data_IF_973476831127
#
_entry.id   IF_973476831127
#
_cell.length_a   1.000
_cell.length_b   1.000
_cell.length_c   1.000
_cell.angle_alpha   90.00
_cell.angle_beta   90.00
_cell.angle_gamma   90.00
#
_symmetry.space_group_name_H-M   'P 1'
#
loop_
_entity.id
_entity.type
_entity.pdbx_description
1 polymer ?
#
# COMPACT_ATOMS: atom_id res chain seq x y z
N UNK A 1 21.51 -17.19 18.26
CA UNK A 1 20.75 -18.38 16.99
C UNK A 1 19.53 -17.42 16.87
N UNK A 2 19.46 -16.39 15.89
CA UNK A 2 18.43 -15.70 15.74
C UNK A 2 17.18 -16.70 15.08
N UNK A 3 16.20 -17.14 15.62
CA UNK A 3 15.00 -17.20 14.76
C UNK A 3 13.76 -15.93 14.43
N UNK A 4 14.26 -15.65 13.07
CA UNK A 4 13.35 -14.63 12.71
C UNK A 4 11.91 -14.98 12.32
N UNK A 5 10.90 -14.70 13.02
CA UNK A 5 9.23 -14.95 12.86
C UNK A 5 9.34 -14.67 11.51
N UNK A 6 9.26 -14.85 10.43
CA UNK A 6 8.50 -15.10 9.28
C UNK A 6 7.09 -14.73 9.15
N UNK A 7 6.42 -14.04 8.45
CA UNK A 7 4.89 -14.22 7.86
C UNK A 7 4.37 -15.50 8.02
N UNK A 8 4.99 -16.48 7.64
CA UNK A 8 4.90 -17.86 7.37
C UNK A 8 5.16 -18.35 8.86
N UNK A 9 5.98 -18.07 9.56
CA UNK A 9 5.92 -18.94 11.21
C UNK A 9 4.58 -18.51 11.93
N UNK A 10 3.99 -17.71 11.98
CA UNK A 10 2.93 -16.78 12.25
C UNK A 10 1.54 -17.72 11.57
N UNK A 11 1.54 -17.68 10.37
CA UNK A 11 0.51 -18.30 9.68
C UNK A 11 0.93 -19.73 9.82
N UNK A 12 1.96 -20.62 10.11
CA UNK A 12 2.16 -22.21 10.14
C UNK A 12 1.88 -22.30 12.16
N UNK A 13 2.41 -21.65 12.85
CA UNK A 13 1.87 -21.82 13.79
C UNK A 13 0.49 -21.93 14.19
N UNK A 14 -0.57 -20.95 13.52
CA UNK A 14 -1.92 -21.29 14.08
C UNK A 14 -2.51 -22.73 13.19
N UNK A 15 -1.91 -23.01 12.14
CA UNK A 15 -2.31 -23.87 11.08
C UNK A 15 -2.51 -25.16 12.32
N UNK A 16 -0.69 -25.29 12.57
CA UNK A 16 -0.53 -26.70 13.65
C UNK A 16 -1.27 -26.54 14.58
N UNK A 17 -1.93 -25.88 15.65
CA UNK A 17 -2.76 -25.87 16.71
C UNK A 17 -3.89 -26.75 16.43
N UNK A 18 -4.44 -26.17 14.44
CA UNK A 18 -6.08 -26.90 14.44
C UNK A 18 -5.49 -28.16 13.45
N UNK A 19 -4.43 -28.52 13.52
CA UNK A 19 -3.94 -29.52 12.86
C UNK A 19 -4.38 -31.61 13.08
N UNK A 20 -4.50 -31.79 14.62
CA UNK A 20 -4.56 -32.58 15.21
C UNK A 20 -5.89 -33.51 14.54
N UNK A 21 -6.94 -33.17 13.62
CA UNK A 21 -8.18 -33.74 13.42
C UNK A 21 -8.48 -34.09 12.28
N UNK A 22 -7.60 -33.72 11.03
CA UNK A 22 -7.72 -34.20 9.86
C UNK A 22 -6.61 -35.04 9.09
N UNK A 23 -5.86 -36.17 9.89
CA UNK A 23 -5.17 -36.72 9.47
C UNK A 23 -5.84 -37.98 9.40
N UNK A 24 -6.83 -38.37 8.03
CA UNK A 24 -7.12 -40.04 7.38
C UNK A 24 -7.88 -39.77 5.77
N UNK A 25 -7.49 -39.41 4.61
CA UNK A 25 -7.88 -39.70 3.41
C UNK A 25 -7.84 -38.94 2.23
N UNK A 26 -6.40 -38.66 1.66
CA UNK A 26 -6.44 -38.30 0.26
C UNK A 26 -5.63 -38.56 -0.24
N UNK A 27 -4.82 -40.04 -0.20
CA UNK A 27 -3.75 -40.21 -0.83
C UNK A 27 -4.12 -40.44 -2.76
N UNK A 28 -3.71 -40.56 -3.47
CA UNK A 28 -3.69 -40.89 -4.89
C UNK A 28 -5.19 -40.11 -5.54
N UNK A 29 -4.18 -38.62 -6.42
CA UNK A 29 -4.24 -38.85 -8.15
C UNK A 29 -4.42 -37.93 -8.40
N UNK A 30 -2.78 -38.10 -8.77
CA UNK A 30 -1.87 -36.73 -9.96
C UNK A 30 -1.18 -36.87 -10.58
N UNK A 31 -1.46 -37.58 -11.50
CA UNK A 31 -0.45 -38.54 -13.02
C UNK A 31 -0.90 -37.98 -14.08
N UNK A 32 -0.49 -37.71 -14.67
CA UNK A 32 -1.20 -37.48 -15.98
C UNK A 32 -1.70 -36.56 -16.62
N UNK A 33 -1.39 -35.18 -17.21
CA UNK A 33 -2.28 -34.72 -18.21
C UNK A 33 -0.69 -33.56 -18.82
N UNK A 34 -0.51 -34.27 -20.20
CA UNK A 34 0.29 -33.84 -21.37
C UNK A 34 -0.14 -32.44 -21.39
N UNK A 35 0.51 -31.68 -22.42
CA UNK A 35 0.63 -30.31 -23.11
C UNK A 35 -0.78 -30.11 -23.97
N UNK A 36 -1.19 -28.88 -24.54
CA UNK A 36 -2.49 -28.83 -25.33
C UNK A 36 -2.25 -28.49 -26.28
N UNK A 37 -2.51 -28.96 -27.57
CA UNK A 37 -2.11 -28.35 -28.87
C UNK A 37 -3.56 -27.38 -29.37
N UNK A 38 -3.08 -26.27 -30.21
CA UNK A 38 -4.22 -25.38 -30.25
C UNK A 38 -4.72 -25.85 -31.42
N UNK A 39 -6.28 -25.24 -31.79
CA UNK A 39 -7.13 -25.26 -32.70
C UNK A 39 -8.39 -23.75 -32.23
N UNK A 40 -8.73 -23.19 -33.68
CA UNK A 40 -9.25 -22.08 -33.78
C UNK A 40 -11.29 -22.49 -33.82
N UNK A 41 -11.00 -21.18 -33.45
CA UNK A 41 -12.35 -20.79 -33.56
C UNK A 41 -13.00 -21.40 -35.10
N UNK A 42 -14.48 -21.31 -35.03
CA UNK A 42 -15.85 -21.32 -35.63
C UNK A 42 -16.97 -20.53 -35.12
N UNK A 43 -17.49 -19.46 -35.41
CA UNK A 43 -18.62 -18.80 -34.85
C UNK A 43 -19.93 -19.36 -35.43
N UNK A 44 -20.87 -20.23 -35.18
CA UNK A 44 -22.49 -20.65 -36.16
C UNK A 44 -23.66 -20.12 -35.28
N UNK A 45 -24.59 -19.38 -35.60
CA UNK A 45 -25.66 -19.34 -34.50
C UNK A 45 -27.36 -20.29 -34.64
N UNK A 46 -27.22 -20.90 -33.38
CA UNK A 46 -29.31 -21.57 -33.37
C UNK A 46 -29.61 -21.12 -32.27
N UNK A 47 -30.86 -20.47 -32.44
CA UNK A 47 -31.91 -20.90 -31.59
C UNK A 47 -32.11 -20.94 -30.41
N UNK A 48 -33.12 -20.34 -29.66
CA UNK A 48 -34.23 -20.33 -28.60
C UNK A 48 -35.07 -21.35 -28.79
N UNK A 49 -34.68 -22.43 -27.27
CA UNK A 49 -35.91 -22.87 -26.55
C UNK A 49 -35.76 -23.49 -25.47
N UNK A 50 -36.67 -23.53 -24.73
CA UNK A 50 -36.79 -24.16 -23.72
C UNK A 50 -36.43 -23.49 -22.16
N UNK A 51 -37.73 -22.60 -21.48
CA UNK A 51 -37.76 -22.94 -19.92
C UNK A 51 -37.82 -23.62 -19.01
N UNK A 52 -36.92 -24.39 -18.49
CA UNK A 52 -36.41 -24.89 -17.57
C UNK A 52 -36.61 -24.10 -16.30
N UNK A 53 -37.41 -24.13 -15.71
CA UNK A 53 -37.78 -23.81 -13.76
C UNK A 53 -36.63 -24.83 -13.41
N UNK A 54 -35.88 -23.84 -13.04
CA UNK A 54 -35.07 -23.66 -11.90
C UNK A 54 -35.23 -23.07 -10.51
N UNK A 55 -35.99 -23.90 -9.81
CA UNK A 55 -36.34 -23.72 -8.24
C UNK A 55 -35.07 -22.86 -7.59
N UNK A 56 -35.27 -21.43 -7.43
CA UNK A 56 -34.23 -20.93 -6.86
C UNK A 56 -33.78 -20.90 -5.73
N UNK A 57 -32.85 -21.88 -5.08
CA UNK A 57 -32.22 -21.75 -4.21
C UNK A 57 -31.60 -20.72 -4.19
N UNK A 58 -32.00 -19.50 -3.26
CA UNK A 58 -31.27 -18.62 -2.77
C UNK A 58 -29.33 -18.68 -2.66
N UNK A 59 -29.01 -18.39 -3.68
CA UNK A 59 -27.85 -17.83 -3.60
C UNK A 59 -27.67 -17.24 -2.29
N UNK A 60 -27.12 -17.44 -1.21
CA UNK A 60 -27.00 -16.23 0.18
C UNK A 60 -25.70 -15.52 -0.01
N UNK A 61 -26.06 -14.12 -0.20
CA UNK A 61 -25.31 -13.26 -0.42
C UNK A 61 -24.02 -13.37 0.99
N UNK A 62 -23.37 -14.14 0.09
CA UNK A 62 -21.86 -14.07 1.94
C UNK A 62 -21.50 -12.48 2.31
N UNK A 63 -21.50 -13.00 3.18
CA UNK A 63 -21.70 -11.28 3.89
C UNK A 63 -20.12 -11.14 4.38
N UNK A 64 -19.95 -9.93 3.97
CA UNK A 64 -18.36 -10.26 4.40
C UNK A 64 -18.48 -9.89 6.13
N UNK A 65 -17.50 -10.48 6.80
CA UNK A 65 -17.66 -10.31 8.21
C UNK A 65 -17.06 -9.05 8.71
N UNK A 66 -16.41 -8.41 8.04
CA UNK A 66 -15.56 -6.89 8.43
C UNK A 66 -16.60 -6.17 7.17
N UNK A 67 -16.74 -5.10 7.95
CA UNK A 67 -18.01 -4.09 7.96
C UNK A 67 -17.01 -2.55 7.57
N UNK A 68 -16.82 -1.90 6.74
CA UNK A 68 -15.44 -0.57 6.57
C UNK A 68 -16.28 0.38 6.92
N UNK A 69 -16.41 1.28 7.83
CA UNK A 69 -17.04 2.49 7.51
C UNK A 69 -16.58 3.58 7.51
N UNK A 70 -16.67 4.73 6.03
CA UNK A 70 -15.88 5.89 5.88
C UNK A 70 -16.83 6.87 5.62
N UNK A 71 -16.39 8.06 6.29
CA UNK A 71 -17.34 9.25 5.99
C UNK A 71 -16.61 10.17 4.62
N UNK A 72 -17.48 10.80 4.40
CA UNK A 72 -17.02 11.53 3.07
C UNK A 72 -16.89 12.73 3.41
N UNK A 73 -16.17 13.82 3.98
CA UNK A 73 -16.22 15.01 5.00
C UNK A 73 -15.75 16.19 4.04
N UNK A 74 -16.34 17.23 4.04
CA UNK A 74 -15.43 18.63 3.52
C UNK A 74 -14.03 18.64 3.97
N UNK A 75 -13.58 18.92 3.19
CA UNK A 75 -12.16 19.29 3.31
C UNK A 75 -11.73 20.55 4.39
N UNK A 76 -12.85 21.87 4.20
CA UNK A 76 -12.83 22.98 4.91
C UNK A 76 -13.04 22.48 6.41
N UNK A 77 -13.78 21.20 6.91
CA UNK A 77 -13.73 20.98 8.14
C UNK A 77 -12.86 19.75 8.48
N UNK A 78 -12.09 19.18 7.66
CA UNK A 78 -11.56 18.55 7.66
C UNK A 78 -10.39 18.12 6.79
N UNK A 79 -9.40 18.81 6.13
CA UNK A 79 -8.53 18.66 5.51
C UNK A 79 -8.15 16.94 5.02
N UNK A 80 -7.52 16.53 6.11
CA UNK A 80 -7.53 14.88 5.94
C UNK A 80 -8.66 13.88 5.52
N UNK A 81 -9.35 14.43 5.74
CA UNK A 81 -10.37 13.31 5.87
C UNK A 81 -10.93 12.55 4.44
N UNK A 82 -10.48 13.67 2.92
CA UNK A 82 -10.46 12.40 1.98
C UNK A 82 -9.74 11.89 1.79
N UNK A 83 -8.59 11.53 2.66
CA UNK A 83 -7.62 10.16 2.71
C UNK A 83 -8.13 8.86 3.06
N UNK A 84 -9.32 9.01 3.95
CA UNK A 84 -9.67 8.09 5.01
C UNK A 84 -10.62 6.91 3.82
N UNK A 85 -10.99 7.71 2.81
CA UNK A 85 -11.36 6.34 1.59
C UNK A 85 -10.32 5.33 1.49
N UNK A 86 -8.91 6.09 1.21
CA UNK A 86 -7.83 5.18 0.82
C UNK A 86 -7.63 4.02 1.83
N UNK A 87 -8.40 3.62 2.93
CA UNK A 87 -8.44 2.17 3.46
C UNK A 87 -8.97 1.37 2.86
N UNK A 88 -9.71 1.51 1.72
CA UNK A 88 -10.13 0.38 0.80
C UNK A 88 -9.34 -0.31 -0.18
N UNK A 89 -8.58 0.72 -0.48
CA UNK A 89 -7.80 0.31 -1.46
C UNK A 89 -5.91 -0.73 -0.30
N UNK A 90 -6.31 -0.11 0.15
CA UNK A 90 -5.23 -0.88 1.79
C UNK A 90 -5.54 -2.24 1.99
N UNK A 91 -6.95 -2.38 1.95
CA UNK A 91 -7.73 -3.77 2.46
C UNK A 91 -7.93 -4.42 1.19
N UNK A 92 -8.24 -3.80 -0.38
CA UNK A 92 -7.93 -4.82 -0.99
C UNK A 92 -6.78 -5.32 -1.67
N UNK A 93 -5.78 -4.53 -1.53
CA UNK A 93 -4.36 -5.11 -2.05
C UNK A 93 -4.17 -5.65 -0.87
N UNK A 94 -4.02 -6.03 0.18
CA UNK A 94 -4.25 -6.75 1.19
C UNK A 94 -4.69 -8.35 1.01
N UNK A 95 -5.60 -8.17 -0.05
CA UNK A 95 -6.59 -9.46 -0.30
C UNK A 95 -7.77 -9.53 0.37
N UNK A 96 -7.98 -8.80 1.72
CA UNK A 96 -9.36 -8.58 2.44
C UNK A 96 -10.81 -8.80 1.73
N UNK A 97 -11.97 -9.27 1.95
CA UNK A 97 -13.03 -9.19 2.21
C UNK A 97 -13.55 -8.14 2.86
N UNK A 98 -14.30 -7.33 2.69
CA UNK A 98 -15.13 -6.39 3.14
C UNK A 98 -16.39 -6.46 2.84
N UNK A 99 -17.49 -5.45 3.70
CA UNK A 99 -18.12 -4.55 3.04
C UNK A 99 -18.06 -3.18 3.67
N UNK A 100 -18.53 -2.18 2.24
CA UNK A 100 -18.20 -0.69 2.28
C UNK A 100 -19.89 -0.11 3.16
N UNK A 101 -19.74 0.78 3.84
CA UNK A 101 -20.83 1.67 4.42
C UNK A 101 -20.48 3.35 4.94
N UNK A 102 -21.64 3.80 4.67
CA UNK A 102 -21.56 5.19 5.29
C UNK A 102 -21.89 5.20 6.74
N UNK A 103 -21.52 6.08 7.37
CA UNK A 103 -22.64 6.22 8.80
C UNK A 103 -24.01 6.26 8.91
N UNK A 104 -24.62 6.68 7.77
CA UNK A 104 -26.03 6.86 7.83
C UNK A 104 -26.60 4.58 7.67
N UNK A 105 -25.58 4.00 7.58
CA UNK A 105 -26.37 2.68 7.05
C UNK A 105 -25.87 1.69 8.55
N UNK A 106 -25.43 2.30 9.30
CA UNK A 106 -24.96 1.61 10.64
C UNK A 106 -26.36 0.69 11.67
N UNK A 107 -27.25 1.91 10.71
CA UNK A 107 -28.65 1.67 11.56
C UNK A 107 -29.12 0.13 10.87
N UNK A 108 -28.40 -0.33 9.84
CA UNK A 108 -28.70 -1.88 9.49
C UNK A 108 -27.78 -2.78 10.15
N UNK A 109 -26.67 -2.61 11.17
CA UNK A 109 -25.52 -3.16 11.79
C UNK A 109 -26.18 -4.34 12.45
N UNK A 110 -25.72 -5.59 11.53
CA UNK A 110 -26.53 -7.30 12.41
C UNK A 110 -25.77 -7.85 12.72
N UNK A 111 -25.01 -8.07 13.86
CA UNK A 111 -24.51 -9.04 14.71
C UNK A 111 -24.30 -10.82 13.82
N UNK A 112 -25.75 -10.64 13.33
CA UNK A 112 -25.57 -12.24 12.27
C UNK A 112 -24.55 -11.91 11.28
N UNK A 113 -24.63 -10.97 10.72
CA UNK A 113 -24.06 -10.18 9.09
C UNK A 113 -22.76 -10.18 9.26
N UNK A 114 -22.38 -9.48 10.66
CA UNK A 114 -20.97 -8.79 10.58
C UNK A 114 -20.38 -9.14 11.80
N UNK A 115 -18.78 -9.32 12.10
CA UNK A 115 -18.44 -9.79 13.46
C UNK A 115 -17.53 -8.36 13.70
N UNK A 116 -16.79 -7.93 12.68
CA UNK A 116 -16.11 -6.52 12.87
C UNK A 116 -16.84 -5.46 12.02
N UNK A 117 -16.11 -4.34 12.95
CA UNK A 117 -16.42 -2.69 12.32
C UNK A 117 -15.33 -2.01 12.43
N UNK A 118 -14.53 -1.72 11.05
CA UNK A 118 -13.72 -0.49 10.90
C UNK A 118 -14.25 0.93 10.56
N UNK A 119 -14.06 1.98 11.84
CA UNK A 119 -14.14 3.02 11.49
C UNK A 119 -12.61 3.84 11.20
N UNK A 120 -12.95 4.39 9.70
CA UNK A 120 -11.81 5.00 9.11
C UNK A 120 -11.80 6.57 9.57
N UNK A 121 -10.52 7.12 10.12
CA UNK A 121 -10.68 8.56 10.60
C UNK A 121 -11.59 8.64 12.03
N UNK A 122 -12.07 9.91 12.09
CA UNK A 122 -12.28 10.10 13.49
C UNK A 122 -13.75 10.65 12.98
N UNK A 123 -14.70 9.69 12.82
CA UNK A 123 -16.28 9.67 11.88
C UNK A 123 -16.85 11.24 12.81
N UNK A 124 -18.20 11.76 12.64
CA UNK A 124 -18.88 12.37 12.82
C UNK A 124 -20.01 11.63 12.61
N UNK A 125 -20.04 10.90 14.00
CA UNK A 125 -21.31 9.96 14.14
C UNK A 125 -22.09 10.59 15.20
N UNK A 126 -23.84 10.44 15.25
CA UNK A 126 -24.71 11.14 15.87
C UNK A 126 -24.71 10.21 17.06
N UNK A 127 -25.57 10.35 17.76
CA UNK A 127 -25.48 9.86 19.49
C UNK A 127 -26.31 8.47 19.15
N UNK A 128 -27.28 8.08 18.62
CA UNK A 128 -28.24 7.15 18.05
C UNK A 128 -26.72 5.73 16.84
N UNK A 129 -26.22 6.39 16.72
CA UNK A 129 -24.89 5.70 15.43
C UNK A 129 -23.95 5.11 16.99
N UNK A 130 -23.47 5.57 17.72
CA UNK A 130 -22.48 5.89 18.78
C UNK A 130 -22.67 4.37 19.74
N UNK A 131 -24.72 4.93 20.16
CA UNK A 131 -25.03 3.81 20.74
C UNK A 131 -25.51 2.51 19.93
N UNK A 132 -25.69 2.54 18.74
CA UNK A 132 -25.71 0.97 17.96
C UNK A 132 -24.39 0.66 18.24
N UNK A 133 -22.85 1.22 17.26
CA UNK A 133 -22.06 0.42 17.82
C UNK A 133 -21.34 0.19 19.13
N UNK A 134 -21.66 0.78 20.53
CA UNK A 134 -21.51 0.09 21.61
C UNK A 134 -22.49 -0.86 22.24
N UNK A 135 -23.50 -1.12 21.64
CA UNK A 135 -24.25 -1.92 21.79
C UNK A 135 -23.81 -3.35 20.60
N UNK A 136 -23.44 -3.19 19.74
CA UNK A 136 -22.93 -4.29 18.95
C UNK A 136 -21.49 -4.70 19.77
N UNK A 137 -20.61 -3.46 20.14
CA UNK A 137 -19.56 -4.26 20.69
C UNK A 137 -19.98 -5.13 22.24
N UNK A 138 -20.96 -3.95 22.71
CA UNK A 138 -21.15 -5.10 24.25
C UNK A 138 -21.18 -6.52 23.85
N UNK A 139 -22.73 -6.26 22.86
CA UNK A 139 -23.03 -8.32 22.53
C UNK A 139 -21.92 -9.01 22.06
N UNK A 140 -20.32 -8.97 21.91
CA UNK A 140 -19.39 -9.49 21.83
C UNK A 140 -18.73 -9.15 19.95
N UNK A 141 -19.20 -7.88 19.61
CA UNK A 141 -18.50 -7.56 17.99
C UNK A 141 -17.39 -6.97 18.42
N UNK A 142 -16.54 -6.79 17.25
CA UNK A 142 -15.68 -6.18 17.41
C UNK A 142 -15.25 -4.54 16.92
N UNK A 143 -14.39 -3.76 16.93
CA UNK A 143 -14.41 -2.10 16.95
C UNK A 143 -13.13 -1.95 16.60
N UNK A 144 -12.67 -1.76 14.97
CA UNK A 144 -11.45 -0.89 15.39
C UNK A 144 -11.72 1.13 14.99
N UNK A 145 -11.04 1.73 15.43
CA UNK A 145 -10.94 2.74 15.76
C UNK A 145 -9.61 3.21 14.57
N UNK A 146 -9.41 3.90 13.66
CA UNK A 146 -8.49 4.86 13.08
C UNK A 146 -8.16 6.05 13.31
N UNK A 147 -7.34 6.68 13.41
CA UNK A 147 -7.39 7.90 13.67
C UNK A 147 -7.86 8.98 14.51
N UNK A 148 -8.82 8.39 15.44
CA UNK A 148 -9.38 9.05 16.58
C UNK A 148 -11.14 7.63 17.12
N UNK A 149 -11.25 8.76 18.14
CA UNK A 149 -12.49 7.72 18.77
C UNK A 149 -13.88 7.70 17.85
N UNK A 150 -14.52 8.42 17.50
CA UNK A 150 -15.49 9.29 16.69
C UNK A 150 -16.65 9.30 17.71
N UNK A 151 -16.39 9.65 18.83
CA UNK A 151 -16.80 9.67 19.88
C UNK A 151 -17.40 8.30 21.06
N UNK A 152 -16.42 7.33 20.63
CA UNK A 152 -16.79 6.12 21.19
C UNK A 152 -16.11 5.70 22.52
N UNK A 153 -15.38 7.13 23.53
CA UNK A 153 -14.40 7.10 24.34
C UNK A 153 -14.44 5.77 25.12
N UNK A 154 -15.67 5.53 25.68
CA UNK A 154 -15.91 4.58 26.52
C UNK A 154 -15.51 2.85 26.05
N UNK A 155 -16.21 2.92 24.80
CA UNK A 155 -16.22 1.31 24.57
C UNK A 155 -14.52 1.20 23.77
N UNK A 156 -13.52 2.42 23.34
CA UNK A 156 -12.23 2.20 23.69
C UNK A 156 -11.27 2.00 24.93
N UNK A 157 -12.14 2.87 26.01
CA UNK A 157 -11.36 2.68 27.22
C UNK A 157 -10.56 3.84 27.69
N UNK A 158 -10.95 5.01 26.98
CA UNK A 158 -9.89 6.33 27.01
C UNK A 158 -11.08 6.79 27.81
N UNK A 159 -9.96 8.06 28.06
CA UNK A 159 -11.17 9.39 28.83
C UNK A 159 -10.55 11.20 28.49
N UNK A 160 -9.81 10.78 27.53
CA UNK A 160 -9.15 12.24 26.72
C UNK A 160 -8.55 11.81 25.60
N UNK A 161 -8.43 13.35 24.64
CA UNK A 161 -7.82 12.85 22.76
C UNK A 161 -7.57 14.48 22.94
N UNK A 162 -6.22 14.51 22.09
CA UNK A 162 -5.24 15.48 22.48
C UNK A 162 -4.57 15.44 20.69
N UNK A 163 -5.01 16.33 19.24
CA UNK A 163 -5.06 16.54 17.90
C UNK A 163 -3.99 16.47 17.96
N UNK A 164 -3.45 15.55 16.96
CA UNK A 164 -2.08 15.35 16.44
C UNK A 164 -1.88 15.78 15.12
N UNK A 165 -0.58 16.71 15.20
CA UNK A 165 -0.24 17.10 14.16
C UNK A 165 1.05 16.04 13.74
N UNK A 166 1.94 15.55 14.10
CA UNK A 166 3.30 14.83 13.62
C UNK A 166 3.62 13.97 14.77
N UNK A 167 4.10 12.84 15.13
CA UNK A 167 4.78 12.20 16.04
C UNK A 167 5.54 10.43 15.50
N UNK A 168 5.83 9.88 16.31
CA UNK A 168 6.37 8.60 16.57
C UNK A 168 6.03 7.58 17.23
N UNK A 169 5.29 6.61 16.76
CA UNK A 169 5.06 5.41 17.75
C UNK A 169 6.03 4.87 18.10
N UNK A 170 6.00 4.94 19.46
CA UNK A 170 6.91 3.92 20.19
C UNK A 170 6.07 2.71 20.84
N UNK A 171 6.70 1.26 20.51
CA UNK A 171 5.78 0.38 21.21
C UNK A 171 6.57 0.07 22.51
N UNK A 172 5.39 -0.30 23.36
CA UNK A 172 5.50 -0.80 24.99
C UNK A 172 5.23 -1.93 25.05
N UNK A 173 4.65 -2.75 24.67
CA UNK A 173 4.41 -4.07 24.33
C UNK A 173 4.70 -4.92 23.23
N UNK A 174 6.16 -5.08 23.29
CA UNK A 174 7.08 -5.53 22.10
C UNK A 174 6.32 -7.71 21.95
N UNK A 175 6.31 -7.75 22.49
CA UNK A 175 5.46 -9.53 22.49
C UNK A 175 3.97 -9.45 22.07
N UNK A 176 3.04 -7.87 21.96
CA UNK A 176 1.91 -8.46 21.95
C UNK A 176 1.88 -8.47 20.30
N UNK A 177 0.48 -9.37 19.49
CA UNK A 177 0.60 -9.85 18.15
C UNK A 177 0.39 -8.27 17.51
N UNK A 178 0.03 -7.47 17.67
CA UNK A 178 -0.24 -6.28 17.13
C UNK A 178 0.87 -5.67 17.26
N UNK A 179 2.07 -5.91 18.06
CA UNK A 179 2.87 -4.98 18.05
C UNK A 179 4.10 -5.42 17.79
N UNK A 180 4.21 -6.63 17.92
CA UNK A 180 5.59 -7.60 17.56
C UNK A 180 6.43 -7.22 16.10
N UNK A 181 7.69 -7.29 16.65
CA UNK A 181 8.74 -7.21 15.06
C UNK A 181 8.38 -5.70 14.36
N UNK A 182 7.88 -4.71 14.63
CA UNK A 182 8.42 -3.44 13.80
C UNK A 182 9.36 -3.12 13.87
N UNK A 183 10.27 -2.79 13.20
CA UNK A 183 11.69 -2.05 12.90
C UNK A 183 11.71 -0.54 12.25
N UNK A 184 10.44 0.03 11.64
CA UNK A 184 11.02 1.12 11.22
C UNK A 184 10.49 2.24 12.65
N UNK A 185 10.73 3.54 12.18
CA UNK A 185 10.52 4.74 13.32
C UNK A 185 8.87 4.76 13.66
N UNK A 186 8.01 4.14 13.03
CA UNK A 186 6.90 4.35 12.70
C UNK A 186 6.16 5.97 12.82
N UNK A 187 7.04 6.39 12.23
CA UNK A 187 6.09 7.77 12.29
C UNK A 187 5.12 7.87 11.50
N UNK A 188 4.13 8.86 12.35
CA UNK A 188 3.03 9.25 11.73
C UNK A 188 2.53 10.41 11.77
N UNK A 189 1.27 11.41 11.07
CA UNK A 189 0.63 12.58 10.87
C UNK A 189 -0.41 12.10 11.20
N UNK A 190 -1.17 13.09 11.93
CA UNK A 190 -2.76 13.40 11.81
C UNK A 190 -3.44 12.45 13.16
N UNK A 191 -4.56 12.58 13.02
CA UNK A 191 -5.07 11.86 14.40
C UNK A 191 -5.14 12.31 15.69
N UNK A 192 -4.97 11.46 16.79
CA UNK A 192 -4.88 12.09 18.31
C UNK A 192 -3.37 11.08 18.95
N UNK A 193 -3.39 12.16 20.31
CA UNK A 193 -3.02 11.02 21.41
C UNK A 193 -4.30 10.81 21.87
N UNK A 194 -3.76 9.93 22.89
CA UNK A 194 -5.48 9.50 23.50
C UNK A 194 -4.69 9.04 24.98
N UNK A 195 -5.44 9.38 26.27
CA UNK A 195 -5.46 8.98 27.41
C UNK A 195 -6.04 7.94 28.05
N UNK A 196 -5.48 6.51 28.12
CA UNK A 196 -5.77 5.74 28.45
C UNK A 196 -6.54 5.69 29.93
N UNK A 197 -7.83 4.91 29.98
CA UNK A 197 -8.38 4.41 31.41
C UNK A 197 -8.73 3.10 31.13
N UNK A 198 -9.57 2.49 30.93
CA UNK A 198 -9.69 1.17 30.89
C UNK A 198 -8.75 0.34 30.15
N UNK A 199 -8.44 0.87 29.28
CA UNK A 199 -7.83 0.07 27.93
C UNK A 199 -6.38 0.00 28.37
N UNK A 200 -5.82 -0.55 27.55
CA UNK A 200 -4.68 -1.78 27.68
C UNK A 200 -3.61 -0.80 26.41
N UNK A 201 -2.35 -0.17 26.77
CA UNK A 201 -1.49 0.68 26.10
C UNK A 201 -0.85 -0.58 25.65
N UNK A 202 -0.79 -0.14 24.55
CA UNK A 202 0.18 -0.89 23.45
C UNK A 202 1.58 -0.39 23.03
N UNK A 203 1.18 1.18 22.40
CA UNK A 203 2.62 1.62 22.42
C UNK A 203 1.56 3.05 22.41
N UNK A 204 2.97 3.79 23.18
CA UNK A 204 3.08 5.50 23.04
C UNK A 204 3.10 6.01 22.32
N UNK A 205 3.01 7.71 22.22
CA UNK A 205 3.18 8.67 21.10
C UNK A 205 3.90 9.42 21.79
N UNK A 206 5.54 9.79 20.47
CA UNK A 206 6.36 10.74 20.94
C UNK A 206 5.97 11.74 19.95
N UNK A 207 6.25 13.11 20.70
CA UNK A 207 6.27 14.43 20.17
C UNK A 207 7.09 15.28 19.90
N UNK A 208 8.09 15.35 18.68
CA UNK A 208 9.48 15.86 18.98
C UNK A 208 10.32 15.35 19.92
N UNK A 209 11.40 16.44 20.82
CA UNK A 209 12.19 15.71 21.59
C UNK A 209 11.57 15.84 23.30
N UNK A 210 10.59 16.07 23.57
CA UNK A 210 9.69 16.20 24.39
C UNK A 210 9.38 15.14 25.35
N UNK A 211 9.51 13.57 24.90
CA UNK A 211 9.06 12.64 24.98
C UNK A 211 7.40 12.18 24.97
N UNK A 212 7.17 10.68 25.53
CA UNK A 212 5.71 10.10 25.48
C UNK A 212 5.03 11.20 25.79
N UNK A 213 3.82 11.63 24.55
CA UNK A 213 2.85 12.31 24.85
C UNK A 213 1.00 12.24 24.79
N UNK A 214 1.42 10.80 25.64
CA UNK A 214 -0.31 9.62 25.48
C UNK A 214 -0.03 8.35 24.71
N UNK A 215 -1.19 7.88 24.90
CA UNK A 215 -1.09 6.73 24.20
C UNK A 215 -1.27 6.94 22.68
N UNK A 216 -0.81 6.17 21.76
CA UNK A 216 -1.00 5.96 20.60
C UNK A 216 -1.89 4.93 19.57
N UNK A 217 -2.03 3.71 20.41
CA UNK A 217 -2.43 2.12 20.52
C UNK A 217 -3.07 1.93 22.04
N UNK A 218 -4.41 1.55 21.43
CA UNK A 218 -5.19 0.88 22.76
C UNK A 218 -5.71 -0.31 22.23
N UNK A 219 -5.84 -1.12 23.14
CA UNK A 219 -7.34 -2.25 23.73
C UNK A 219 -8.05 -2.31 24.81
N UNK A 220 -9.27 -2.87 24.36
CA UNK A 220 -10.00 -2.21 25.92
C UNK A 220 -11.30 -3.69 25.68
N UNK A 221 -11.60 -4.10 26.35
CA UNK A 221 -13.04 -5.31 26.31
C UNK A 221 -13.53 -4.01 26.93
N UNK A 222 -15.12 -4.40 26.22
CA UNK A 222 -16.50 -3.44 26.12
C UNK A 222 -17.23 -4.52 26.20
N UNK A 223 -18.21 -4.76 28.14
CA UNK A 223 -18.93 -5.93 27.21
C UNK A 223 -18.13 -7.50 27.17
N UNK A 224 -18.87 -8.22 26.10
CA UNK A 224 -18.14 -9.13 25.28
C UNK A 224 -17.68 -8.94 24.16
N UNK A 225 -17.49 -7.42 23.78
CA UNK A 225 -16.80 -7.36 22.84
C UNK A 225 -15.36 -6.73 23.01
N UNK A 226 -14.49 -6.64 21.77
CA UNK A 226 -13.26 -6.18 21.90
C UNK A 226 -13.25 -4.43 20.94
N UNK A 227 -12.42 -3.45 21.69
CA UNK A 227 -12.14 -2.88 20.69
C UNK A 227 -10.74 -2.22 20.48
N UNK A 228 -10.18 -1.83 19.19
CA UNK A 228 -8.97 -1.68 18.87
C UNK A 228 -8.53 -0.05 18.59
N UNK A 229 -7.88 0.93 19.45
CA UNK A 229 -7.83 1.88 18.85
C UNK A 229 -6.16 1.88 18.59
N UNK A 230 -6.25 2.87 16.92
CA UNK A 230 -5.20 3.32 16.51
C UNK A 230 -5.70 4.53 16.28
N UNK A 231 -4.90 5.97 17.65
CA UNK A 231 -5.24 6.84 17.41
C UNK A 231 -4.68 7.94 17.05
N UNK A 232 -3.80 7.81 16.32
CA UNK A 232 -2.89 8.73 15.29
C UNK A 232 -3.58 8.33 13.87
N UNK A 233 -3.65 9.24 12.73
CA UNK A 233 -4.59 8.96 11.64
C UNK A 233 -3.38 7.58 10.13
N UNK A 234 -3.64 6.89 10.89
CA UNK A 234 -2.51 5.98 9.93
C UNK A 234 -3.22 5.84 8.60
N UNK A 235 -4.30 5.91 8.15
CA UNK A 235 -4.28 6.23 6.74
C UNK A 235 -4.11 7.31 6.27
N UNK A 236 -3.86 8.43 6.72
CA UNK A 236 -3.46 9.78 6.05
C UNK A 236 -2.20 9.44 5.98
N UNK A 237 -1.44 9.36 7.20
CA UNK A 237 0.03 8.86 7.47
C UNK A 237 0.73 8.01 6.23
N UNK A 238 0.32 7.33 6.16
CA UNK A 238 0.39 6.39 4.34
C UNK A 238 0.25 6.86 3.45
N UNK A 239 -0.82 7.66 3.03
CA UNK A 239 -1.05 8.65 1.89
C UNK A 239 0.23 9.67 2.25
N UNK A 240 0.44 10.49 3.45
CA UNK A 240 1.25 11.50 3.13
C UNK A 240 2.83 11.27 3.20
N UNK A 241 3.20 10.07 3.46
CA UNK A 241 4.38 9.78 3.39
C UNK A 241 4.72 8.90 1.69
N UNK A 242 3.38 8.34 1.44
CA UNK A 242 3.45 7.85 -0.30
C UNK A 242 3.49 8.88 -1.37
N UNK A 243 2.80 10.12 -1.30
CA UNK A 243 2.65 10.77 -2.01
C UNK A 243 3.59 12.50 -1.72
N UNK A 244 4.19 12.10 -0.54
CA UNK A 244 5.06 13.48 -0.21
C UNK A 244 3.81 14.54 -0.01
N UNK A 245 4.58 15.70 -0.18
CA UNK A 245 4.11 17.47 -0.70
C UNK A 245 4.11 17.67 -1.81
N UNK A 246 3.64 18.85 -2.17
CA UNK A 246 3.52 18.54 -3.71
C UNK A 246 4.84 19.57 -4.07
N UNK A 247 5.98 19.17 -5.29
CA UNK A 247 7.22 19.57 -5.80
C UNK A 247 6.66 20.88 -6.61
N UNK A 248 6.92 22.08 -5.87
CA UNK A 248 7.37 23.13 -6.51
C UNK A 248 8.56 24.01 -6.95
N UNK A 249 9.05 23.25 -5.76
CA UNK A 249 10.95 24.23 -5.51
C UNK A 249 11.45 22.64 -4.92
N UNK A 250 13.02 23.14 -4.43
CA UNK A 250 13.59 21.93 -4.17
C UNK A 250 12.91 21.86 -2.56
N UNK A 251 13.57 20.42 -2.46
CA UNK A 251 13.38 20.51 -0.60
C UNK A 251 14.14 20.70 0.05
N UNK A 252 14.32 20.59 1.19
CA UNK A 252 15.58 20.69 2.56
C UNK A 252 16.31 19.82 2.44
N UNK A 253 17.56 20.58 2.26
CA UNK A 253 18.95 18.91 1.83
C UNK A 253 19.13 18.17 3.47
N UNK A 254 19.41 16.69 3.44
CA UNK A 254 19.86 16.55 4.25
C UNK A 254 20.85 17.02 5.57
N UNK A 255 20.51 17.51 6.73
CA UNK A 255 21.54 18.02 7.63
C UNK A 255 22.98 17.66 7.54
N UNK A 256 23.36 16.19 7.04
CA UNK A 256 24.47 15.83 7.10
C UNK A 256 25.21 15.83 5.63
N UNK A 257 24.32 16.44 4.51
CA UNK A 257 25.12 16.88 3.31
C UNK A 257 24.56 15.30 2.61
N UNK A 258 24.28 14.47 3.19
CA UNK A 258 24.00 13.08 2.14
C UNK A 258 23.39 13.13 1.07
N UNK A 259 22.10 14.18 1.29
CA UNK A 259 21.07 14.15 0.21
C UNK A 259 21.18 15.74 0.20
N UNK A 260 21.72 16.53 -1.23
CA UNK A 260 21.62 17.81 -0.96
C UNK A 260 20.97 17.87 -2.61
N UNK A 261 19.27 18.23 -1.67
CA UNK A 261 18.17 17.96 -2.83
C UNK A 261 18.16 19.37 -3.16
N UNK A 262 19.14 20.88 -2.15
CA UNK A 262 18.90 22.11 -2.94
C UNK A 262 19.66 22.40 -4.05
N UNK A 263 19.32 21.03 -5.32
CA UNK A 263 20.80 21.74 -6.18
C UNK A 263 20.18 22.13 -7.67
N UNK A 264 18.52 22.73 -7.03
CA UNK A 264 17.97 23.61 -8.40
C UNK A 264 16.91 22.66 -9.57
N UNK A 265 17.13 21.52 -9.49
CA UNK A 265 16.48 20.33 -10.07
C UNK A 265 14.86 19.75 -9.50
N UNK A 266 13.99 20.01 -9.60
CA UNK A 266 12.51 19.07 -8.98
C UNK A 266 13.01 17.86 -9.40
N UNK A 267 12.58 17.37 -8.25
CA UNK A 267 12.54 15.44 -8.22
C UNK A 267 11.47 15.06 -7.28
N UNK A 268 10.87 13.97 -7.22
CA UNK A 268 10.11 13.49 -6.69
C UNK A 268 10.43 13.48 -5.01
N UNK A 269 11.81 13.58 -4.44
CA UNK A 269 11.83 13.24 -3.20
C UNK A 269 11.97 14.41 -2.63
N UNK A 270 11.84 15.54 -3.29
CA UNK A 270 11.53 17.61 -2.67
C UNK A 270 10.58 17.16 -2.00
N UNK A 271 9.19 16.20 -2.23
CA UNK A 271 8.03 16.29 -1.56
C UNK A 271 8.01 15.12 -0.31
N UNK A 272 9.24 14.53 -0.09
CA UNK A 272 9.99 14.34 1.25
C UNK A 272 9.33 14.64 2.68
N UNK A 273 8.49 13.93 3.33
CA UNK A 273 8.11 14.01 4.48
C UNK A 273 8.49 13.43 5.74
N UNK A 274 9.68 12.36 5.53
CA UNK A 274 10.42 11.78 6.76
C UNK A 274 11.47 12.25 7.36
N UNK A 275 11.89 12.68 8.47
CA UNK A 275 12.55 12.91 9.27
C UNK A 275 14.06 12.41 9.21
N UNK A 276 14.56 13.22 8.58
CA UNK A 276 16.13 12.92 8.16
C UNK A 276 17.65 12.11 9.25
N UNK A 277 16.87 12.74 10.56
CA UNK A 277 17.39 11.75 11.83
C UNK A 277 16.58 10.57 12.18
N UNK A 278 15.41 10.93 12.48
CA UNK A 278 14.87 9.54 12.99
C UNK A 278 13.93 8.46 12.22
N UNK A 279 13.62 8.48 10.98
CA UNK A 279 13.36 7.68 9.94
C UNK A 279 14.75 7.11 9.15
N UNK A 280 15.94 7.23 9.59
CA UNK A 280 17.02 6.82 8.49
C UNK A 280 17.65 5.85 9.52
N UNK A 281 18.30 5.09 8.67
CA UNK A 281 19.35 3.98 9.53
C UNK A 281 20.36 4.24 9.24
N UNK A 282 22.05 3.96 9.81
CA UNK A 282 23.04 4.07 9.39
C UNK A 282 23.42 2.91 8.79
N UNK A 283 24.12 2.54 6.96
CA UNK A 283 24.36 1.35 7.29
C UNK A 283 25.84 1.04 7.64
N UNK A 284 26.55 -0.06 7.76
CA UNK A 284 27.29 -0.23 7.85
C UNK A 284 28.05 -0.61 6.54
N UNK A 285 29.58 -0.36 6.32
CA UNK A 285 30.44 0.40 7.35
C UNK A 285 30.20 1.65 7.18
N UNK A 286 30.12 2.09 6.08
CA UNK A 286 29.74 3.02 5.26
C UNK A 286 29.35 4.57 6.15
N UNK A 287 28.39 4.07 7.32
CA UNK A 287 27.78 5.35 8.27
C UNK A 287 26.60 6.00 7.78
N UNK A 288 26.69 6.32 6.34
CA UNK A 288 25.81 6.89 5.67
C UNK A 288 24.45 6.62 5.81
N UNK A 289 23.46 7.41 6.84
CA UNK A 289 22.08 7.02 6.87
C UNK A 289 21.21 7.18 5.86
N UNK A 290 20.15 5.95 5.62
CA UNK A 290 19.27 5.80 4.26
C UNK A 290 18.03 5.42 5.17
N UNK A 291 17.11 5.86 4.48
CA UNK A 291 15.54 5.64 4.99
C UNK A 291 14.74 3.70 4.88
N UNK A 292 16.15 3.10 5.20
CA UNK A 292 16.17 1.42 5.42
C UNK A 292 14.88 0.90 5.42
N UNK A 293 14.08 1.28 6.53
CA UNK A 293 12.79 0.84 6.83
C UNK A 293 11.73 1.44 6.10
N UNK A 294 10.66 0.62 5.61
CA UNK A 294 9.46 1.07 4.91
C UNK A 294 8.54 1.13 6.31
N UNK A 295 8.35 2.99 6.54
CA UNK A 295 6.99 2.92 7.32
C UNK A 295 5.75 2.93 7.05
N UNK A 296 5.51 2.92 6.06
CA UNK A 296 4.22 3.31 5.55
C UNK A 296 3.97 2.18 5.27
N UNK A 297 4.47 0.76 4.80
CA UNK A 297 4.47 -0.73 4.89
C UNK A 297 3.58 -1.20 6.37
N UNK A 298 4.38 -0.47 7.38
CA UNK A 298 4.60 -0.96 8.57
C UNK A 298 3.30 -0.71 9.02
N UNK A 299 2.86 1.05 8.56
CA UNK A 299 1.49 1.43 9.30
C UNK A 299 0.29 0.67 8.48
N UNK A 300 0.31 0.20 7.68
CA UNK A 300 -0.51 -0.59 6.64
C UNK A 300 -0.68 -2.15 7.52
N UNK A 301 0.03 -2.66 7.96
CA UNK A 301 0.69 -4.18 8.40
C UNK A 301 -0.29 -3.39 10.25
N UNK A 302 -0.09 -2.76 10.41
CA UNK A 302 -0.59 -2.56 11.88
C UNK A 302 -2.11 -1.85 11.97
N UNK A 303 -3.05 -1.24 11.08
CA UNK A 303 -4.25 -1.58 10.04
C UNK A 303 -4.63 -2.88 10.24
N UNK A 304 -3.58 -3.38 9.49
CA UNK A 304 -4.12 -5.21 8.90
C UNK A 304 -4.46 -5.98 10.21
N UNK A 305 -3.19 -6.22 11.33
CA UNK A 305 -2.79 -6.67 12.30
C UNK A 305 -3.83 -6.05 13.40
N UNK A 306 -4.53 -5.19 13.43
CA UNK A 306 -5.32 -4.64 14.56
C UNK A 306 -6.52 -5.52 13.92
N UNK A 307 -7.25 -5.46 12.39
CA UNK A 307 -8.60 -6.07 12.05
C UNK A 307 -7.78 -8.05 12.64
N UNK A 308 -6.97 -8.46 11.63
CA UNK A 308 -6.74 -10.08 12.61
C UNK A 308 -6.72 -10.07 13.49
N UNK A 309 -6.43 -9.42 14.83
CA UNK A 309 -5.99 -9.56 16.34
C UNK A 309 -7.85 -9.65 16.90
N UNK A 310 -8.30 -8.76 16.32
CA UNK A 310 -9.83 -8.23 16.35
C UNK A 310 -10.97 -9.44 16.10
N UNK A 311 -10.59 -10.16 14.67
CA UNK A 311 -11.21 -11.26 14.49
C UNK A 311 -10.64 -12.48 15.00
N UNK A 312 -9.08 -13.19 15.14
CA UNK A 312 -9.31 -14.11 16.20
C UNK A 312 -9.84 -13.94 17.42
N UNK A 313 -9.65 -12.79 18.44
CA UNK A 313 -10.32 -12.46 19.80
C UNK A 313 -11.56 -13.11 19.72
N UNK A 314 -12.27 -13.42 18.60
CA UNK A 314 -13.70 -13.95 18.39
C UNK A 314 -13.67 -15.07 17.29
N UNK A 315 -13.06 -15.71 17.12
CA UNK A 315 -12.90 -16.94 16.48
C UNK A 315 -13.34 -16.91 14.99
N UNK A 316 -13.76 -15.22 14.55
CA UNK A 316 -13.81 -14.96 13.33
C UNK A 316 -13.00 -15.47 12.29
N UNK A 317 -12.97 -16.10 11.25
CA UNK A 317 -12.21 -16.67 9.93
C UNK A 317 -12.32 -15.32 8.68
N UNK A 318 -11.47 -14.90 8.76
CA UNK A 318 -11.12 -13.87 7.36
C UNK A 318 -10.81 -14.80 6.57
N UNK A 319 -11.35 -14.64 4.98
CA UNK A 319 -10.74 -15.04 3.98
C UNK A 319 -9.45 -14.07 3.14
N UNK A 320 -8.48 -14.46 2.67
CA UNK A 320 -7.90 -13.80 2.39
C UNK A 320 -7.38 -13.78 0.53
N UNK A 321 -7.26 -13.21 -0.42
CA UNK A 321 -6.82 -13.44 -1.57
C UNK A 321 -5.16 -13.17 -1.00
N UNK A 322 -4.47 -14.82 -2.16
CA UNK A 322 -2.83 -14.75 -2.24
C UNK A 322 -2.57 -14.00 -3.84
N UNK A 323 -2.12 -13.18 -3.71
CA UNK A 323 -2.07 -11.97 -4.73
C UNK A 323 -0.84 -12.43 -5.72
N UNK A 324 0.20 -13.28 -5.09
CA UNK A 324 1.31 -13.40 -5.97
C UNK A 324 0.97 -14.73 -6.60
N UNK A 325 1.08 -15.35 -7.82
CA UNK A 325 1.22 -16.28 -8.39
C UNK A 325 2.30 -17.45 -7.59
N UNK A 326 1.67 -18.85 -8.17
CA UNK A 326 2.15 -19.63 -7.11
C UNK A 326 2.90 -19.78 -6.44
N UNK A 327 2.49 -19.22 -5.15
CA UNK A 327 2.76 -18.50 -3.80
C UNK A 327 4.00 -18.34 -3.66
N UNK A 328 4.53 -17.57 -4.45
CA UNK A 328 5.54 -16.84 -4.38
C UNK A 328 5.65 -15.97 -2.88
N UNK A 329 6.26 -15.67 -2.70
CA UNK A 329 6.75 -15.07 -1.37
C UNK A 329 6.98 -13.02 -1.56
N UNK A 330 7.15 -12.92 -2.78
CA UNK A 330 7.87 -11.42 -3.34
C UNK A 330 7.89 -11.90 -4.84
N UNK A 331 8.22 -10.32 -5.34
CA UNK A 331 8.04 -10.56 -6.76
C UNK A 331 9.47 -8.96 -7.08
N UNK A 332 10.47 -9.23 -7.85
CA UNK A 332 10.97 -8.05 -7.93
C UNK A 332 10.52 -7.80 -9.20
N UNK A 333 10.86 -6.47 -9.34
CA UNK A 333 10.89 -5.95 -10.50
C UNK A 333 12.27 -5.23 -10.95
N UNK A 334 13.07 -5.43 -12.47
CA UNK A 334 14.21 -4.98 -12.74
C UNK A 334 14.34 -3.68 -13.74
N UNK A 335 14.51 -2.94 -13.32
CA UNK A 335 14.26 -1.83 -14.91
C UNK A 335 15.82 -0.82 -15.29
N UNK A 336 16.18 -0.52 -16.10
CA UNK A 336 17.14 0.27 -16.13
C UNK A 336 16.96 1.65 -16.81
N UNK A 337 17.67 2.55 -16.72
CA UNK A 337 17.34 3.70 -17.65
C UNK A 337 18.48 3.84 -18.57
N UNK A 338 18.26 4.05 -20.13
CA UNK A 338 19.11 3.89 -21.08
C UNK A 338 19.78 5.98 -21.35
N UNK A 339 20.35 6.16 -20.42
CA UNK A 339 20.90 7.61 -20.38
C UNK A 339 22.29 7.42 -21.42
N UNK A 340 22.07 8.55 -22.31
CA UNK A 340 22.72 8.40 -23.20
C UNK A 340 22.47 7.50 -24.61
N UNK A 341 21.22 6.48 -24.63
CA UNK A 341 21.24 5.44 -25.59
C UNK A 341 22.43 4.88 -26.42
N UNK A 342 23.65 4.42 -25.32
CA UNK A 342 24.35 3.94 -26.50
C UNK A 342 24.46 2.23 -26.84
N UNK A 343 24.18 2.18 -27.91
CA UNK A 343 24.13 0.81 -28.34
C UNK A 343 25.32 -0.38 -28.13
N UNK A 344 26.26 0.03 -28.03
CA UNK A 344 27.13 -0.98 -27.60
C UNK A 344 26.87 -1.47 -25.85
N UNK A 345 26.85 -0.41 -25.40
CA UNK A 345 26.50 -0.75 -24.00
C UNK A 345 25.10 -1.61 -23.73
N UNK A 346 24.04 -1.66 -24.84
CA UNK A 346 22.97 -1.52 -24.97
C UNK A 346 23.03 -3.49 -25.19
N UNK A 347 23.62 -4.02 -26.15
CA UNK A 347 23.93 -4.96 -26.59
C UNK A 347 24.52 -5.71 -25.27
N UNK A 348 26.20 -5.39 -24.53
CA UNK A 348 26.55 -5.50 -23.38
C UNK A 348 25.56 -6.22 -22.25
N UNK A 349 24.73 -5.50 -22.20
CA UNK A 349 23.74 -5.70 -21.14
C UNK A 349 22.58 -6.46 -21.68
N UNK A 350 22.21 -6.58 -22.43
CA UNK A 350 21.51 -7.76 -23.12
C UNK A 350 21.90 -8.61 -22.84
N UNK A 351 23.30 -9.09 -23.35
CA UNK A 351 24.25 -10.54 -23.34
C UNK A 351 23.83 -10.63 -21.71
N UNK A 352 23.87 -10.20 -20.79
CA UNK A 352 24.36 -10.26 -19.48
C UNK A 352 22.99 -10.78 -18.57
N UNK A 353 22.07 -9.87 -19.02
CA UNK A 353 20.38 -10.24 -18.69
C UNK A 353 20.31 -11.63 -19.13
N UNK A 354 20.70 -12.06 -20.73
CA UNK A 354 20.59 -13.40 -21.11
C UNK A 354 20.99 -14.45 -20.28
N UNK A 355 22.01 -14.50 -20.12
CA UNK A 355 23.21 -15.15 -19.60
C UNK A 355 22.45 -15.66 -17.94
N UNK A 356 22.28 -14.33 -17.27
CA UNK A 356 21.46 -14.61 -16.11
C UNK A 356 19.59 -15.17 -15.76
N UNK A 357 18.88 -14.96 -16.78
CA UNK A 357 18.20 -15.66 -16.93
C UNK A 357 17.17 -14.79 -16.74
N UNK A 358 17.18 -13.18 -16.81
CA UNK A 358 16.82 -12.48 -16.14
C UNK A 358 15.96 -11.41 -16.94
N UNK A 359 14.09 -11.29 -17.16
CA UNK A 359 13.72 -10.10 -17.92
C UNK A 359 13.91 -8.81 -16.64
N UNK A 360 14.32 -7.91 -17.97
CA UNK A 360 14.02 -6.27 -17.51
C UNK A 360 13.06 -5.89 -18.32
N UNK A 361 13.03 -4.41 -17.76
CA UNK A 361 12.26 -3.44 -18.07
C UNK A 361 13.09 -2.11 -18.89
N UNK A 362 13.34 -1.77 -20.33
CA UNK A 362 14.13 -0.78 -20.96
C UNK A 362 13.54 0.38 -20.53
N UNK A 363 13.62 1.49 -19.99
CA UNK A 363 13.48 2.56 -19.67
C UNK A 363 14.54 3.83 -21.23
N UNK A 364 13.59 3.90 -22.14
CA UNK A 364 14.16 4.23 -23.25
C UNK A 364 14.06 5.76 -22.90
N UNK A 365 15.20 7.13 -23.15
CA UNK A 365 15.41 8.63 -23.50
C UNK A 365 14.93 8.86 -24.49
N UNK A 366 14.12 9.84 -24.33
CA UNK A 366 14.12 10.97 -26.03
C UNK A 366 15.44 11.92 -26.17
N UNK A 367 15.48 12.29 -26.67
CA UNK A 367 15.81 11.61 -28.41
C UNK A 367 17.15 10.46 -28.85
N UNK A 368 17.13 9.94 -29.24
CA UNK A 368 18.01 9.05 -29.45
C UNK A 368 17.69 7.48 -29.73
N UNK A 369 17.69 7.31 -28.79
CA UNK A 369 17.04 5.62 -28.71
C UNK A 369 18.11 4.20 -29.58
N UNK A 370 17.29 3.61 -29.39
CA UNK A 370 18.37 2.47 -29.76
C UNK A 370 17.71 2.42 -31.67
N UNK A 371 18.25 1.76 -32.75
CA UNK A 371 18.23 1.02 -33.92
C UNK A 371 17.32 0.31 -33.75
N UNK A 372 16.27 0.14 -34.76
CA UNK A 372 14.70 -0.57 -34.39
C UNK A 372 15.37 -2.10 -34.65
N UNK A 373 16.18 -2.36 -34.64
CA UNK A 373 16.57 -3.95 -35.24
C UNK A 373 16.91 -4.67 -33.88
N UNK A 374 17.11 -3.70 -32.97
CA UNK A 374 17.73 -3.88 -31.57
C UNK A 374 16.14 -3.62 -30.61
N UNK A 375 15.50 -3.09 -31.38
CA UNK A 375 13.81 -3.00 -30.23
C UNK A 375 12.92 -4.24 -30.32
N UNK A 376 13.60 -4.83 -31.33
CA UNK A 376 12.64 -5.99 -32.46
C UNK A 376 13.24 -7.27 -31.39
N UNK A 377 14.61 -7.07 -31.26
CA UNK A 377 15.41 -8.25 -30.47
C UNK A 377 14.97 -8.17 -29.36
N UNK A 378 14.70 -7.07 -28.55
CA UNK A 378 14.14 -6.78 -27.17
C UNK A 378 12.85 -7.50 -27.04
N UNK A 379 12.06 -7.31 -27.95
CA UNK A 379 10.62 -7.80 -27.62
C UNK A 379 10.41 -9.18 -28.17
N UNK A 380 11.27 -9.68 -29.52
CA UNK A 380 11.38 -10.87 -29.93
C UNK A 380 12.06 -12.22 -28.24
N UNK A 381 12.62 -11.75 -27.81
CA UNK A 381 13.38 -11.87 -26.75
C UNK A 381 12.22 -11.80 -25.02
N UNK A 382 11.07 -11.01 -25.00
CA UNK A 382 10.29 -10.71 -24.01
C UNK A 382 10.91 -9.83 -22.58
N UNK A 383 11.69 -8.56 -23.09
CA UNK A 383 11.96 -7.92 -22.45
C UNK A 383 10.70 -6.63 -22.54
N UNK A 384 10.88 -5.54 -21.32
CA UNK A 384 9.84 -4.47 -21.79
C UNK A 384 10.43 -3.26 -22.64
N UNK A 385 10.22 -2.54 -23.56
CA UNK A 385 10.60 -1.43 -24.10
C UNK A 385 9.36 -0.10 -23.33
N UNK A 386 10.37 0.46 -22.13
CA UNK A 386 9.41 1.45 -21.68
C UNK A 386 9.98 3.19 -21.73
N UNK A 387 9.33 4.24 -21.24
CA UNK A 387 9.47 5.54 -21.44
C UNK A 387 10.58 6.03 -20.71
N UNK A 388 11.06 6.44 -20.54
CA UNK A 388 12.17 7.68 -20.05
C UNK A 388 11.97 8.67 -19.79
N UNK A 389 10.84 9.30 -19.72
CA UNK A 389 10.27 10.70 -19.90
C UNK A 389 11.28 11.68 -19.30
N UNK A 390 11.70 12.40 -20.75
CA UNK A 390 12.94 14.19 -20.54
C UNK A 390 12.50 14.65 -20.16
N UNK A 391 11.91 15.30 -18.60
CA UNK A 391 11.68 16.77 -18.91
C UNK A 391 12.82 17.84 -18.22
N UNK A 392 13.95 17.41 -17.83
CA UNK A 392 15.57 17.61 -17.20
C UNK A 392 15.76 18.69 -17.95
N UNK A 393 16.19 18.09 -19.67
CA UNK A 393 17.17 18.84 -20.63
C UNK A 393 16.07 20.27 -20.65
N UNK A 394 15.30 20.58 -20.61
CA UNK A 394 14.32 21.53 -20.70
C UNK A 394 14.10 22.24 -21.99
N UNK A 395 14.61 21.97 -23.09
CA UNK A 395 14.33 22.27 -24.38
C UNK A 395 12.96 22.31 -24.68
N UNK A 396 12.68 22.72 -25.84
CA UNK A 396 10.77 22.51 -26.57
C UNK A 396 10.49 21.35 -26.42
N UNK A 397 11.02 20.15 -26.57
CA UNK A 397 10.46 18.67 -26.48
C UNK A 397 10.33 18.20 -25.26
N UNK A 398 11.12 18.67 -24.22
CA UNK A 398 11.86 18.19 -23.50
C UNK A 398 11.80 19.30 -21.89
N UNK A 399 10.52 20.10 -21.74
CA UNK A 399 10.38 20.53 -20.93
C UNK A 399 9.18 19.98 -20.48
N UNK A 400 8.77 20.12 -19.06
CA UNK A 400 7.96 19.22 -18.05
C UNK A 400 6.12 20.08 -18.43
N UNK A 401 5.41 18.87 -19.30
CA UNK A 401 4.73 19.15 -19.63
C UNK A 401 4.00 18.14 -20.09
N UNK A 402 2.45 17.95 -20.29
CA UNK A 402 1.83 16.93 -20.94
C UNK A 402 1.89 16.60 -22.43
N UNK A 403 1.92 18.09 -22.91
CA UNK A 403 2.19 17.79 -24.32
C UNK A 403 3.70 17.25 -24.43
N UNK A 404 4.43 17.27 -24.44
CA UNK A 404 5.92 16.92 -24.41
C UNK A 404 6.04 14.89 -23.64
N UNK A 405 5.21 14.55 -22.70
CA UNK A 405 4.96 13.31 -22.64
C UNK A 405 4.45 12.45 -23.07
N UNK A 406 3.26 13.34 -24.16
CA UNK A 406 2.52 13.12 -25.36
C UNK A 406 3.32 12.46 -26.81
N UNK A 407 4.34 13.65 -26.82
CA UNK A 407 5.62 13.75 -28.03
C UNK A 407 6.53 12.82 -27.61
N UNK A 408 6.77 12.61 -26.49
CA UNK A 408 8.13 11.60 -26.25
C UNK A 408 7.08 10.32 -26.77
N UNK A 409 6.03 10.13 -25.44
CA UNK A 409 5.55 8.83 -25.68
C UNK A 409 5.54 7.57 -27.30
N UNK A 410 5.00 9.45 -27.95
CA UNK A 410 4.36 8.54 -29.32
C UNK A 410 5.57 8.34 -30.28
N UNK A 411 6.81 9.23 -30.13
CA UNK A 411 7.89 8.90 -30.34
C UNK A 411 8.40 7.46 -30.39
N UNK A 412 8.51 7.52 -28.69
CA UNK A 412 9.34 5.69 -28.39
C UNK A 412 8.00 4.63 -28.95
N UNK A 413 6.88 4.70 -29.12
CA UNK A 413 5.48 3.68 -29.89
C UNK A 413 6.36 3.84 -31.45
N UNK A 414 6.44 4.68 -32.24
CA UNK A 414 7.16 5.00 -33.50
C UNK A 414 8.57 4.55 -33.76
N UNK A 415 9.21 4.51 -32.96
CA UNK A 415 10.50 3.36 -33.16
C UNK A 415 10.89 2.20 -32.75
N UNK A 416 10.42 2.12 -31.60
CA UNK A 416 10.58 0.62 -31.56
C UNK A 416 9.43 -0.24 -31.69
N UNK A 417 8.45 0.27 -32.54
CA UNK A 417 7.60 -0.14 -33.25
C UNK A 417 6.21 -0.66 -32.35
N UNK A 418 5.90 -0.40 -31.26
CA UNK A 418 5.34 -0.22 -29.84
C UNK A 418 4.00 -0.15 -30.60
N UNK A 419 2.69 -1.02 -29.95
CA UNK A 419 1.63 -0.73 -30.18
C UNK A 419 1.16 0.28 -28.77
N UNK A 420 1.90 -0.33 -27.76
CA UNK A 420 1.41 0.31 -26.52
C UNK A 420 2.75 0.23 -25.41
N UNK A 421 2.79 1.32 -24.81
CA UNK A 421 3.63 1.27 -23.81
C UNK A 421 3.44 1.61 -22.16
N UNK A 422 3.81 0.53 -21.71
CA UNK A 422 3.12 0.20 -20.30
C UNK A 422 3.90 1.02 -19.08
N UNK A 423 5.13 0.88 -19.10
CA UNK A 423 5.79 1.34 -17.87
C UNK A 423 6.49 2.98 -18.23
N UNK A 424 6.74 3.98 -17.47
CA UNK A 424 7.36 4.81 -17.00
C UNK A 424 8.25 5.34 -16.05
N UNK A 425 9.79 5.50 -16.19
CA UNK A 425 10.31 6.36 -15.70
C UNK A 425 11.05 7.94 -15.82
N UNK A 426 10.97 8.89 -14.92
CA UNK A 426 10.93 10.08 -15.45
C UNK A 426 12.41 10.27 -15.59
N UNK A 427 13.31 11.13 -16.68
CA UNK A 427 14.65 11.20 -16.07
C UNK A 427 15.03 11.94 -14.88
N UNK A 428 15.93 11.15 -14.11
CA UNK A 428 16.52 11.90 -13.16
C UNK A 428 15.41 12.14 -11.78
N UNK A 429 14.39 11.15 -11.95
CA UNK A 429 13.31 11.27 -10.91
C UNK A 429 12.79 12.50 -11.26
N UNK A 430 12.25 13.51 -12.14
CA UNK A 430 12.20 14.78 -12.34
C UNK A 430 10.95 14.84 -11.96
N UNK A 431 9.98 15.55 -11.35
CA UNK A 431 9.06 15.87 -10.65
C UNK A 431 8.05 16.91 -10.33
N UNK A 432 7.06 17.77 -10.80
CA UNK A 432 6.55 18.29 -9.97
C UNK A 432 4.77 18.53 -9.94
N UNK A 433 4.15 19.30 -8.89
CA UNK A 433 2.83 19.61 -8.73
C UNK A 433 3.59 17.92 -8.01
N UNK A 434 2.01 17.55 -7.34
CA UNK A 434 1.24 15.79 -6.60
C UNK A 434 0.86 14.90 -7.33
N UNK A 435 0.17 14.91 -8.12
CA UNK A 435 -0.33 13.64 -8.89
C UNK A 435 -1.23 13.72 -10.05
N UNK A 436 -0.47 15.07 -10.78
CA UNK A 436 -0.70 15.51 -11.89
C UNK A 436 0.29 14.31 -13.22
N UNK A 437 1.12 14.38 -13.22
CA UNK A 437 1.85 13.39 -13.48
C UNK A 437 1.23 11.88 -13.69
N UNK A 438 0.45 11.45 -12.76
CA UNK A 438 -0.01 10.31 -12.49
C UNK A 438 -1.04 10.72 -13.57
N UNK A 439 -2.27 11.86 -13.36
CA UNK A 439 -2.95 11.42 -14.14
C UNK A 439 -2.92 11.95 -15.75
N UNK A 440 -1.66 12.39 -16.09
CA UNK A 440 -1.32 12.47 -17.55
C UNK A 440 -0.72 10.85 -18.04
N UNK A 441 0.06 9.93 -17.22
CA UNK A 441 -0.06 8.72 -17.32
C UNK A 441 -1.49 7.81 -17.86
N UNK A 442 -2.00 8.30 -16.90
CA UNK A 442 -3.23 7.55 -17.03
C UNK A 442 -4.22 7.95 -18.20
N UNK A 443 -3.93 9.27 -18.73
CA UNK A 443 -4.79 9.68 -20.46
C UNK A 443 -3.77 8.68 -21.46
N UNK A 444 -2.96 8.88 -21.35
CA UNK A 444 -1.94 7.67 -22.29
C UNK A 444 -1.78 6.66 -22.28
N UNK A 445 -2.35 6.08 -21.41
CA UNK A 445 -2.64 4.27 -20.53
C UNK A 445 -1.53 3.77 -20.07
N UNK A 446 -0.52 4.31 -19.55
CA UNK A 446 0.55 4.00 -19.17
C UNK A 446 0.03 3.44 -17.42
N UNK A 447 0.65 2.30 -17.41
CA UNK A 447 0.01 1.78 -16.33
C UNK A 447 0.87 1.62 -15.02
N UNK A 448 2.25 1.85 -15.20
CA UNK A 448 3.37 1.54 -14.14
C UNK A 448 4.35 2.90 -14.17
N UNK A 449 4.18 3.51 -13.38
CA UNK A 449 5.56 4.52 -13.28
C UNK A 449 6.27 4.66 -12.20
N UNK A 450 7.79 4.59 -12.24
CA UNK A 450 8.81 4.12 -11.49
C UNK A 450 9.74 5.19 -10.69
N UNK A 451 9.09 6.57 -11.25
CA UNK A 451 9.49 7.58 -11.00
C UNK A 451 9.50 7.84 -9.35
N UNK A 452 8.67 7.63 -8.29
CA UNK A 452 8.95 8.20 -6.92
C UNK A 452 9.82 7.15 -6.12
N UNK A 453 10.80 7.21 -6.16
CA UNK A 453 12.30 6.75 -5.35
C UNK A 453 13.13 7.58 -5.44
N UNK A 454 14.15 7.26 -4.69
CA UNK A 454 15.31 8.17 -4.32
C UNK A 454 16.37 8.40 -5.54
N UNK A 455 17.16 9.44 -5.64
CA UNK A 455 17.85 9.91 -6.41
C UNK A 455 19.45 10.16 -5.77
N UNK A 456 19.39 10.44 -4.74
CA UNK A 456 20.72 10.84 -3.72
C UNK A 456 20.79 9.66 -2.54
N UNK A 457 22.40 9.66 -2.12
CA UNK A 457 22.48 8.36 -1.54
C UNK A 457 22.00 8.70 -0.47
N UNK A 458 21.82 9.71 0.46
CA UNK A 458 21.35 10.01 2.11
C UNK A 458 19.56 9.59 1.70
N UNK A 459 18.84 9.64 0.59
CA UNK A 459 17.54 8.98 0.33
C UNK A 459 16.74 7.91 0.16
N UNK A 460 18.38 6.97 0.07
CA UNK A 460 18.41 5.30 -0.74
C UNK A 460 17.41 4.60 0.34
N UNK A 461 16.62 3.78 -0.30
CA UNK A 461 15.24 2.88 0.51
C UNK A 461 13.81 3.42 0.28
N UNK A 462 13.43 3.44 1.27
CA UNK A 462 11.95 4.17 1.32
C UNK A 462 11.44 5.27 1.78
N UNK A 463 12.06 6.41 1.27
CA UNK A 463 11.96 7.83 1.27
C UNK A 463 10.28 8.27 1.12
N UNK A 464 9.91 7.45 0.20
CA UNK A 464 8.34 7.69 -0.11
C UNK A 464 7.19 6.90 -0.07
#
# INVERSE_FOLDING_TARGET
MSDTTTRRAFLGRTAAASGCLAAHGLGRALLAAEEPAMLESVCGPRQKTGQRASSGAARGRLTAPVLVVTQSVSPDRRARARTWIYILEILKRAGLFFEHATPEQLSSLSQNMHRLVVLAGDLMLTTAQRDRLAHFVKAGGAVVGIGGTSGLEAVFGVSGRRPLAEGWIKVTASQHPLTSGFRSSLHVFGGYAVTAGSAQVLAELQVGRQGARGSAITVNRFGQGTAVLLGPDLIFSVVHIQQGLPVFQDGPPSPDGSAPLNDGELKAEDGLVLDWQQDRTALSPESIPVFLESVSDELRELILRSIFYAAREHGCRLPLVWLWPGEWKAVGHISHDTDGNDPDKAVALLEVMNRCGVKSTWCTLYPGGYPRPFYRTLQAQGFEVALHYDARTGGEKTSWSIENLVLQHRWLMKEAGLRHVTSNKNHYTRWEGRLDFFRWCEQISIEVDQTRGPSKKGTVGFPL
#
